data_IF_287614039392
#
_entry.id   IF_287614039392
#
_cell.length_a   1.000
_cell.length_b   1.000
_cell.length_c   1.000
_cell.angle_alpha   90.00
_cell.angle_beta   90.00
_cell.angle_gamma   90.00
#
_symmetry.space_group_name_H-M   'P 1'
#
loop_
_entity.id
_entity.type
_entity.pdbx_description
1 polymer ?
#
# COMPACT_ATOMS: atom_id res chain seq x y z
N UNK A 1 10.05 14.14 6.60
CA UNK A 1 10.39 14.53 5.50
C UNK A 1 9.74 16.24 4.88
N UNK A 2 10.00 17.06 4.60
CA UNK A 2 9.51 17.92 4.82
C UNK A 2 8.40 18.29 3.53
N UNK A 3 7.24 18.73 4.11
CA UNK A 3 5.88 18.75 2.75
C UNK A 3 6.04 19.92 1.87
N UNK A 4 6.40 19.66 1.11
CA UNK A 4 6.26 20.57 -0.41
C UNK A 4 5.30 21.26 -0.83
N UNK A 5 4.19 22.33 -0.28
CA UNK A 5 3.56 22.82 -0.46
C UNK A 5 2.74 23.83 -1.52
N UNK A 6 2.36 24.16 -2.07
CA UNK A 6 1.48 25.06 -2.73
C UNK A 6 2.00 26.29 -3.29
N UNK A 7 2.52 26.56 -1.87
CA UNK A 7 3.33 28.11 -1.45
C UNK A 7 4.70 28.28 -1.74
N UNK A 8 5.23 27.34 -1.35
CA UNK A 8 6.43 27.10 -2.02
C UNK A 8 6.86 26.31 -3.63
N UNK A 9 6.30 25.72 -4.58
CA UNK A 9 6.04 25.59 -5.66
C UNK A 9 5.85 26.97 -6.09
N UNK A 10 4.85 27.58 -5.50
CA UNK A 10 5.08 28.83 -6.10
C UNK A 10 6.03 29.60 -6.68
N UNK A 11 6.48 30.08 -4.50
CA UNK A 11 8.01 31.31 -4.81
C UNK A 11 8.82 30.85 -5.31
N UNK A 12 8.93 29.44 -5.91
CA UNK A 12 10.51 29.06 -6.52
C UNK A 12 10.02 29.30 -7.94
N UNK A 13 8.86 29.10 -8.25
CA UNK A 13 8.34 29.81 -9.84
C UNK A 13 8.60 30.94 -9.97
N UNK A 14 8.25 31.78 -8.99
CA UNK A 14 8.40 33.51 -9.37
C UNK A 14 9.58 33.62 -9.13
N UNK A 15 10.71 33.40 -8.44
CA UNK A 15 11.81 33.64 -8.30
C UNK A 15 12.81 32.77 -9.83
N UNK A 16 12.12 32.40 -10.26
CA UNK A 16 12.61 31.83 -11.39
C UNK A 16 12.13 32.04 -12.61
N UNK A 17 11.48 33.43 -12.80
CA UNK A 17 10.76 34.18 -14.01
C UNK A 17 9.67 32.90 -14.50
N UNK A 18 9.26 31.80 -14.49
CA UNK A 18 8.95 30.92 -14.88
C UNK A 18 9.80 29.73 -15.41
N UNK A 19 10.70 29.77 -15.77
CA UNK A 19 11.99 29.02 -15.88
C UNK A 19 11.94 27.79 -15.82
N UNK A 20 10.61 26.58 -16.21
CA UNK A 20 9.80 25.44 -15.59
C UNK A 20 11.29 24.51 -15.62
N UNK A 21 12.54 24.31 -16.71
CA UNK A 21 13.56 23.44 -16.64
C UNK A 21 14.19 23.65 -15.31
N UNK A 22 14.27 24.89 -14.92
CA UNK A 22 14.93 25.59 -13.21
C UNK A 22 14.35 25.06 -12.48
N UNK A 23 12.83 25.20 -12.16
CA UNK A 23 11.65 24.82 -11.55
C UNK A 23 11.60 23.15 -11.39
N UNK A 24 11.99 22.57 -11.75
CA UNK A 24 12.47 20.96 -11.91
C UNK A 24 13.24 20.87 -11.20
N UNK A 25 14.52 20.91 -11.46
CA UNK A 25 16.00 21.04 -10.40
C UNK A 25 15.49 21.09 -9.10
N UNK A 26 15.20 22.56 -9.08
CA UNK A 26 14.74 23.50 -7.89
C UNK A 26 13.71 22.33 -6.52
N UNK A 27 12.70 21.23 -7.41
CA UNK A 27 11.93 21.18 -6.77
C UNK A 27 12.31 19.22 -6.67
N UNK A 28 13.38 18.84 -7.34
CA UNK A 28 14.10 17.33 -7.47
C UNK A 28 14.88 17.49 -5.31
N UNK A 29 15.82 19.34 -5.63
CA UNK A 29 16.26 19.21 -4.55
C UNK A 29 15.70 19.20 -3.23
N UNK A 30 14.71 19.99 -3.23
CA UNK A 30 13.98 20.15 -1.79
C UNK A 30 13.70 19.12 -1.95
N UNK A 31 13.19 18.10 -2.77
CA UNK A 31 12.35 16.68 -1.91
C UNK A 31 13.71 15.73 -1.81
N UNK A 32 15.10 15.82 -2.12
CA UNK A 32 15.82 14.98 -1.97
C UNK A 32 16.08 13.71 -3.03
N UNK A 33 15.56 14.23 -4.25
CA UNK A 33 15.33 13.10 -5.46
C UNK A 33 16.22 13.63 -6.41
N UNK A 34 17.19 12.39 -6.81
CA UNK A 34 17.86 12.62 -7.83
C UNK A 34 17.10 13.03 -9.02
N UNK A 35 17.50 14.10 -10.24
CA UNK A 35 17.03 14.93 -11.25
C UNK A 35 16.77 13.70 -12.30
N UNK A 36 17.17 12.57 -12.55
CA UNK A 36 17.56 11.56 -13.69
C UNK A 36 16.51 10.27 -12.77
N UNK A 37 16.10 10.74 -12.03
CA UNK A 37 15.33 9.50 -10.83
C UNK A 37 13.78 9.77 -11.13
N UNK A 38 13.50 10.94 -12.08
CA UNK A 38 12.35 11.69 -12.17
C UNK A 38 11.76 11.62 -13.81
N UNK A 39 10.98 10.74 -14.05
CA UNK A 39 10.64 11.05 -15.45
C UNK A 39 10.47 12.59 -15.62
N UNK A 40 11.18 12.97 -16.47
CA UNK A 40 11.19 14.31 -17.03
C UNK A 40 10.05 15.07 -17.78
N UNK A 41 9.00 13.86 -18.46
CA UNK A 41 7.89 14.23 -18.75
C UNK A 41 6.90 13.98 -17.91
N UNK A 42 7.03 13.30 -16.73
CA UNK A 42 5.61 13.10 -15.78
C UNK A 42 5.64 14.46 -14.73
N UNK A 43 6.82 15.15 -14.44
CA UNK A 43 6.88 16.40 -13.81
C UNK A 43 6.44 17.46 -14.84
N UNK A 44 6.80 17.80 -15.69
CA UNK A 44 6.66 18.55 -16.90
C UNK A 44 5.38 18.33 -17.28
N UNK A 45 4.81 17.23 -17.53
CA UNK A 45 3.28 17.37 -17.58
C UNK A 45 2.55 17.90 -16.06
N UNK A 46 2.56 17.36 -15.08
CA UNK A 46 2.60 18.47 -13.58
C UNK A 46 2.63 19.58 -13.42
N UNK A 47 3.47 20.23 -13.74
CA UNK A 47 4.01 21.72 -13.89
C UNK A 47 2.95 22.45 -15.14
N UNK A 48 2.98 21.71 -15.84
CA UNK A 48 1.90 22.69 -16.93
C UNK A 48 0.90 22.05 -16.68
N UNK A 49 -0.04 21.17 -16.09
CA UNK A 49 -1.06 21.07 -15.18
C UNK A 49 -1.51 22.04 -14.16
N UNK A 50 -0.72 22.75 -13.14
CA UNK A 50 -0.33 23.57 -12.51
C UNK A 50 -0.64 24.55 -12.85
N UNK A 51 0.25 25.09 -14.41
CA UNK A 51 0.19 26.01 -15.02
C UNK A 51 -0.85 26.73 -15.85
N UNK A 52 -1.42 25.83 -16.10
CA UNK A 52 -2.98 25.75 -16.98
C UNK A 52 -3.89 26.20 -16.14
N UNK A 53 -4.05 25.19 -14.76
CA UNK A 53 -5.14 25.51 -13.91
C UNK A 53 -5.40 26.71 -13.23
N UNK A 54 -3.59 27.43 -12.84
CA UNK A 54 -3.43 28.58 -12.48
C UNK A 54 -4.15 29.49 -13.85
N UNK A 55 -3.93 29.51 -15.19
CA UNK A 55 -4.16 30.03 -16.06
C UNK A 55 -6.05 29.76 -16.43
N UNK A 56 -6.60 28.50 -16.36
CA UNK A 56 -8.41 28.58 -16.27
C UNK A 56 -8.89 29.21 -15.18
N UNK A 57 -7.93 29.68 -14.27
CA UNK A 57 -8.73 30.34 -13.02
C UNK A 57 -8.81 31.63 -13.69
N UNK A 58 -8.73 32.36 -14.26
CA UNK A 58 -8.67 33.94 -14.53
C UNK A 58 -7.54 34.34 -13.88
N UNK A 59 -6.36 33.90 -13.68
CA UNK A 59 -5.07 34.75 -12.76
C UNK A 59 -4.53 35.81 -13.66
N UNK A 60 -4.75 37.10 -13.77
CA UNK A 60 -4.10 37.82 -14.18
C UNK A 60 -3.89 39.04 -12.75
N UNK A 61 -2.38 39.32 -12.75
CA UNK A 61 -1.90 39.31 -11.40
C UNK A 61 -2.66 40.91 -10.36
N UNK A 62 -3.26 40.08 -9.44
CA UNK A 62 -4.82 40.75 -8.57
C UNK A 62 -4.32 40.12 -6.92
N UNK A 63 -4.18 40.60 -6.30
CA UNK A 63 -4.18 39.90 -4.72
C UNK A 63 -5.82 39.64 -4.51
N UNK A 64 -6.04 38.41 -4.10
CA UNK A 64 -6.83 38.03 -2.77
C UNK A 64 -6.17 36.56 -2.45
N UNK A 65 -6.40 36.48 -1.38
CA UNK A 65 -5.99 34.75 -0.79
C UNK A 65 -7.73 34.14 -0.84
N UNK A 66 -8.00 33.05 -0.59
CA UNK A 66 -8.94 32.18 -0.37
C UNK A 66 -8.45 30.55 -0.18
N UNK A 67 -8.46 30.39 1.28
CA UNK A 67 -7.86 29.48 1.96
C UNK A 67 -8.66 28.23 1.54
N UNK A 68 -7.79 27.22 0.86
CA UNK A 68 -8.62 25.91 0.58
C UNK A 68 -7.54 24.39 1.57
N UNK A 69 -8.41 23.87 1.71
CA UNK A 69 -8.57 22.44 3.04
C UNK A 69 -7.46 21.96 1.55
N UNK A 70 -6.29 21.50 2.43
CA UNK A 70 -5.21 20.10 2.53
C UNK A 70 -5.62 19.30 1.72
N UNK A 71 -6.07 18.93 0.22
CA UNK A 71 -6.02 18.15 -0.37
C UNK A 71 -4.48 17.77 -0.53
N UNK A 72 -3.73 16.45 -0.14
CA UNK A 72 -2.80 15.73 0.27
C UNK A 72 -2.66 15.18 -1.49
N UNK A 73 -1.18 15.71 -2.13
CA UNK A 73 -1.17 15.23 -3.26
C UNK A 73 -0.33 13.79 -3.11
N UNK A 74 -1.11 12.61 -3.33
CA UNK A 74 -0.05 11.52 -3.46
C UNK A 74 0.47 11.41 -4.70
N UNK A 75 1.85 11.08 -4.97
CA UNK A 75 2.53 10.25 -6.11
C UNK A 75 2.11 9.44 -7.23
N UNK A 76 2.40 9.39 -7.86
CA UNK A 76 2.16 7.86 -8.53
C UNK A 76 3.03 6.91 -8.35
N UNK A 77 2.83 5.94 -8.79
CA UNK A 77 3.90 5.01 -8.93
C UNK A 77 4.34 5.02 -10.27
N UNK A 78 5.78 5.02 -10.34
CA UNK A 78 6.73 4.78 -11.66
C UNK A 78 6.41 3.92 -12.33
N UNK A 79 6.08 3.89 -13.73
CA UNK A 79 5.71 2.73 -14.35
C UNK A 79 7.65 2.68 -15.36
N UNK A 80 8.49 2.02 -15.39
CA UNK A 80 9.52 2.18 -15.97
C UNK A 80 9.18 1.19 -17.69
N UNK A 81 9.00 2.12 -18.68
CA UNK A 81 9.47 1.82 -19.84
C UNK A 81 10.74 1.78 -20.49
N UNK A 82 10.92 0.77 -21.16
CA UNK A 82 11.94 0.18 -21.89
C UNK A 82 12.80 1.45 -22.29
N UNK A 83 14.29 1.84 -22.15
CA UNK A 83 15.19 2.23 -22.78
C UNK A 83 15.80 1.41 -24.16
N UNK A 84 16.47 1.95 -24.92
CA UNK A 84 16.97 1.29 -26.14
C UNK A 84 18.41 0.71 -25.29
N UNK A 85 19.03 -0.40 -26.05
CA UNK A 85 20.11 -0.93 -26.24
C UNK A 85 21.32 -0.61 -27.17
N UNK A 86 21.95 0.38 -26.08
CA UNK A 86 22.98 0.24 -26.81
C UNK A 86 24.68 -0.11 -26.32
N UNK A 87 25.53 -0.83 -25.88
CA UNK A 87 26.50 -1.65 -25.51
C UNK A 87 27.36 -0.74 -24.80
N UNK A 88 27.43 -0.66 -23.61
CA UNK A 88 29.22 -0.52 -23.24
C UNK A 88 29.46 -1.71 -22.18
N UNK A 89 30.47 -2.51 -22.62
CA UNK A 89 31.09 -3.79 -21.61
C UNK A 89 32.05 -3.07 -20.77
N UNK A 90 32.14 -2.79 -19.56
CA UNK A 90 32.85 -2.11 -18.56
C UNK A 90 32.45 -2.67 -17.38
N UNK A 91 33.31 -3.55 -17.02
CA UNK A 91 33.23 -4.26 -15.32
C UNK A 91 33.45 -3.07 -14.40
N UNK A 92 31.81 -2.17 -13.85
CA UNK A 92 32.64 -1.14 -12.84
C UNK A 92 30.75 -0.54 -12.34
N UNK A 93 29.99 -1.20 -12.14
CA UNK A 93 29.38 -1.00 -11.18
C UNK A 93 28.98 -1.79 -9.70
N UNK A 94 29.44 -2.86 -9.24
CA UNK A 94 29.18 -3.27 -8.05
C UNK A 94 29.25 -2.22 -6.53
N UNK A 95 30.65 -1.42 -7.41
CA UNK A 95 31.49 -0.98 -5.79
C UNK A 95 30.25 0.51 -5.35
N UNK A 96 29.30 1.29 -6.48
CA UNK A 96 28.51 2.20 -6.30
C UNK A 96 27.95 1.92 -5.33
N UNK A 97 26.30 0.81 -5.31
CA UNK A 97 25.68 0.75 -4.18
C UNK A 97 26.06 0.28 -2.99
N UNK A 98 27.19 -0.81 -3.02
CA UNK A 98 27.64 -0.96 -1.92
C UNK A 98 27.68 0.04 -1.03
N UNK A 99 28.13 1.32 -1.94
CA UNK A 99 28.84 2.20 -1.41
C UNK A 99 28.06 3.43 -0.68
N UNK A 100 26.44 3.05 -1.23
CA UNK A 100 25.30 3.60 -1.13
C UNK A 100 24.96 3.49 0.08
N UNK A 101 24.87 2.05 -0.12
CA UNK A 101 23.78 1.54 1.21
C UNK A 101 24.94 1.28 2.33
N UNK A 102 26.03 1.64 2.52
CA UNK A 102 27.02 1.69 3.78
C UNK A 102 26.87 3.32 4.09
N UNK A 103 26.66 4.19 2.86
CA UNK A 103 26.71 5.34 3.75
C UNK A 103 25.09 5.36 4.24
N UNK A 104 23.62 5.06 3.58
CA UNK A 104 22.48 5.32 3.99
C UNK A 104 22.64 4.43 5.85
N UNK A 105 23.12 3.15 6.05
CA UNK A 105 23.37 2.65 7.27
C UNK A 105 23.87 3.48 7.60
N UNK A 106 25.11 4.12 7.62
CA UNK A 106 25.98 4.74 9.03
C UNK A 106 24.97 6.46 9.10
N UNK A 107 24.36 6.97 8.03
CA UNK A 107 23.10 8.08 8.41
C UNK A 107 21.59 7.87 9.20
N UNK A 108 21.52 6.01 9.29
CA UNK A 108 20.64 5.47 9.80
C UNK A 108 21.18 5.77 11.28
N UNK A 109 22.42 4.89 11.88
CA UNK A 109 22.87 4.86 12.82
C UNK A 109 23.28 6.17 13.96
N UNK A 110 23.85 7.10 12.72
CA UNK A 110 23.72 8.63 13.49
C UNK A 110 22.14 9.20 13.96
N UNK A 111 21.68 8.96 13.10
CA UNK A 111 19.75 9.49 13.57
C UNK A 111 19.57 8.63 14.92
N UNK A 112 19.44 7.21 14.79
CA UNK A 112 19.30 6.62 16.05
C UNK A 112 20.08 6.95 17.46
N UNK A 113 21.78 7.51 16.80
CA UNK A 113 22.60 7.90 18.16
C UNK A 113 21.83 9.21 18.77
N UNK A 114 21.65 10.10 17.64
CA UNK A 114 21.27 11.34 17.76
C UNK A 114 19.76 11.61 18.56
N UNK A 115 18.65 10.30 17.96
CA UNK A 115 17.57 10.50 18.98
C UNK A 115 17.50 9.83 20.52
N UNK A 116 17.91 9.05 20.31
CA UNK A 116 18.74 8.64 21.76
C UNK A 116 19.52 9.51 22.59
N UNK A 117 20.33 10.64 22.07
CA UNK A 117 20.95 11.32 23.15
C UNK A 117 19.75 12.77 23.39
N UNK A 118 18.86 12.89 22.43
CA UNK A 118 17.82 13.85 22.50
C UNK A 118 17.02 13.47 23.70
N UNK A 119 16.35 12.42 23.83
CA UNK A 119 15.87 11.65 24.86
C UNK A 119 16.32 11.47 26.06
N UNK A 120 17.50 11.52 26.49
CA UNK A 120 18.33 10.73 27.22
C UNK A 120 18.25 12.31 27.70
N UNK A 121 18.54 13.82 26.88
CA UNK A 121 19.29 14.92 27.99
C UNK A 121 17.70 15.24 27.95
N UNK A 122 16.34 14.72 27.66
CA UNK A 122 15.25 15.62 28.07
C UNK A 122 15.35 14.94 29.58
N UNK A 123 14.98 13.44 29.45
CA UNK A 123 14.60 13.07 30.73
C UNK A 123 15.45 13.64 31.99
N UNK A 124 17.05 13.50 31.77
CA UNK A 124 18.15 14.47 32.61
C UNK A 124 17.50 15.54 32.92
N UNK A 125 16.91 16.51 31.59
CA UNK A 125 16.43 17.87 32.27
C UNK A 125 15.34 18.19 32.95
N UNK A 126 14.12 16.99 32.33
CA UNK A 126 13.58 16.49 33.75
C UNK A 126 13.42 16.03 34.83
N UNK A 127 14.48 15.46 35.22
CA UNK A 127 15.20 15.04 36.35
C UNK A 127 15.73 16.00 37.31
N UNK A 128 16.75 16.79 36.54
CA UNK A 128 17.22 18.42 37.30
C UNK A 128 16.35 19.09 37.75
N UNK A 129 15.29 19.70 36.79
CA UNK A 129 14.45 20.14 36.63
C UNK A 129 13.24 19.86 38.57
N UNK A 130 13.33 18.84 38.16
CA UNK A 130 12.28 17.82 39.68
C UNK A 130 13.43 18.09 40.91
N UNK A 131 14.55 18.03 40.75
CA UNK A 131 15.57 17.91 41.66
C UNK A 131 15.89 19.17 42.39
N UNK A 132 15.85 20.36 41.32
CA UNK A 132 15.87 22.05 41.84
C UNK A 132 14.54 22.20 42.28
N UNK A 133 13.49 21.97 41.96
CA UNK A 133 11.95 22.11 42.62
C UNK A 133 11.96 21.47 44.63
N UNK A 134 12.75 20.33 44.60
CA UNK A 134 12.71 19.52 45.91
C UNK A 134 13.78 20.18 46.66
N UNK A 135 15.12 21.53 46.05
CA UNK A 135 15.87 21.64 47.16
C UNK A 135 15.58 22.96 47.77
N UNK A 136 14.65 23.94 47.41
CA UNK A 136 14.15 25.34 47.40
C UNK A 136 13.31 24.76 48.65
N UNK A 137 12.74 23.62 48.77
CA UNK A 137 11.51 23.77 50.06
C UNK A 137 11.84 22.63 51.06
N UNK A 138 13.21 23.50 51.88
CA UNK A 138 13.26 22.97 53.29
C UNK A 138 13.38 23.77 54.01
N UNK A 139 11.82 24.34 54.55
CA UNK A 139 11.76 25.10 56.01
C UNK A 139 10.25 24.09 56.35
N UNK A 140 10.69 23.36 56.83
CA UNK A 140 9.71 22.53 57.96
C UNK A 140 8.02 22.83 57.80
N UNK A 141 7.56 21.89 57.79
CA UNK A 141 6.46 21.33 57.72
C UNK A 141 6.27 20.19 57.10
N UNK A 142 6.01 20.19 55.97
CA UNK A 142 5.41 18.73 54.93
C UNK A 142 6.16 17.48 54.56
N UNK A 143 7.18 17.06 55.57
CA UNK A 143 7.57 15.60 55.13
C UNK A 143 6.40 14.12 54.75
N UNK A 144 5.44 14.60 54.85
CA UNK A 144 4.41 13.72 55.06
C UNK A 144 3.42 13.85 52.95
N UNK A 145 3.19 14.73 52.98
CA UNK A 145 3.03 15.41 51.77
C UNK A 145 4.23 15.15 50.63
N UNK A 146 5.15 15.15 50.69
CA UNK A 146 6.56 15.11 50.12
C UNK A 146 6.43 13.17 49.65
N UNK A 147 6.38 12.68 50.70
CA UNK A 147 6.38 11.62 50.51
C UNK A 147 5.20 10.72 49.96
N UNK A 148 4.17 11.37 49.40
CA UNK A 148 3.03 10.87 48.98
C UNK A 148 3.29 11.39 47.57
N UNK A 149 3.92 12.36 47.13
CA UNK A 149 3.81 12.76 45.97
C UNK A 149 5.51 12.34 45.03
N UNK A 150 6.18 11.68 46.17
CA UNK A 150 7.29 10.78 45.62
C UNK A 150 6.66 9.37 45.34
N UNK A 151 5.57 8.61 46.26
CA UNK A 151 5.17 7.27 46.01
C UNK A 151 4.35 7.52 44.53
N UNK A 152 3.28 8.22 44.97
CA UNK A 152 3.02 8.75 43.10
C UNK A 152 3.94 8.63 42.09
N UNK A 153 4.64 9.77 42.05
CA UNK A 153 5.81 9.55 40.93
C UNK A 153 6.60 8.31 40.69
N UNK A 154 7.04 7.66 41.77
CA UNK A 154 7.54 6.14 41.49
C UNK A 154 6.12 5.07 40.94
N UNK A 155 5.07 5.43 40.98
CA UNK A 155 4.19 4.69 40.51
C UNK A 155 3.59 5.18 39.40
N UNK A 156 3.94 5.92 39.11
CA UNK A 156 3.49 6.73 37.58
C UNK A 156 4.48 5.61 36.74
N UNK A 157 5.96 5.83 37.56
CA UNK A 157 7.18 5.45 36.38
C UNK A 157 7.46 4.02 36.10
N UNK A 158 6.95 3.30 37.21
CA UNK A 158 6.61 1.82 37.25
C UNK A 158 5.26 1.91 35.93
N UNK A 159 4.91 2.08 35.78
CA UNK A 159 3.62 1.92 35.13
C UNK A 159 4.24 2.22 34.01
N UNK A 160 4.83 3.23 33.21
CA UNK A 160 5.75 3.63 32.29
C UNK A 160 6.62 2.66 31.58
N UNK A 161 7.59 2.21 32.68
CA UNK A 161 8.55 1.27 32.31
C UNK A 161 7.55 -0.47 31.92
N UNK A 162 6.45 -0.80 32.91
CA UNK A 162 5.86 -1.78 32.65
C UNK A 162 5.11 -2.13 31.24
N UNK A 163 4.82 -1.25 30.54
CA UNK A 163 4.09 0.00 29.42
C UNK A 163 5.03 0.08 28.44
N UNK A 164 6.44 0.62 28.64
CA UNK A 164 7.77 0.05 27.49
C UNK A 164 8.27 -1.40 27.41
N UNK A 165 8.13 -2.36 28.69
CA UNK A 165 8.82 -3.46 28.24
C UNK A 165 7.04 -4.08 27.28
N UNK A 166 6.19 -3.84 27.82
CA UNK A 166 4.78 -4.94 26.79
C UNK A 166 5.27 -4.70 25.46
N UNK A 167 5.57 -3.03 24.98
CA UNK A 167 5.80 -2.27 23.85
C UNK A 167 7.09 -3.30 23.07
N UNK A 168 8.25 -3.20 23.77
CA UNK A 168 9.62 -4.23 23.42
C UNK A 168 9.19 -5.74 23.38
N UNK A 169 8.62 -6.08 24.51
CA UNK A 169 8.05 -7.63 23.62
C UNK A 169 7.34 -7.78 22.39
N UNK A 170 6.21 -6.90 22.66
CA UNK A 170 5.67 -6.85 20.83
C UNK A 170 6.41 -7.29 19.63
N UNK A 171 7.88 -5.82 19.96
CA UNK A 171 8.09 -5.56 18.79
C UNK A 171 9.24 -6.73 18.56
N UNK A 172 10.13 -7.10 19.85
CA UNK A 172 10.72 -8.50 19.72
C UNK A 172 10.38 -9.99 19.48
N UNK A 173 8.78 -10.37 19.65
CA UNK A 173 7.88 -11.28 18.47
C UNK A 173 7.84 -10.83 17.30
N UNK A 174 7.65 -9.69 16.79
CA UNK A 174 7.59 -9.73 15.29
C UNK A 174 8.84 -9.48 14.95
N UNK A 175 10.26 -9.36 15.42
CA UNK A 175 11.64 -9.57 15.22
C UNK A 175 12.18 -10.98 14.83
N UNK A 176 11.81 -11.77 16.01
CA UNK A 176 11.72 -13.11 15.68
C UNK A 176 11.73 -13.33 14.55
N UNK A 177 10.14 -12.95 13.52
CA UNK A 177 10.15 -13.62 12.60
C UNK A 177 10.70 -13.38 11.31
N UNK A 178 11.30 -12.20 11.92
CA UNK A 178 12.09 -12.20 10.54
C UNK A 178 14.08 -12.31 10.08
N UNK A 179 14.59 -12.99 11.45
CA UNK A 179 16.12 -13.56 11.61
C UNK A 179 15.78 -14.99 11.27
N UNK A 180 14.70 -15.60 11.55
CA UNK A 180 14.74 -16.72 11.44
C UNK A 180 14.12 -17.38 9.83
N UNK A 181 13.75 -16.31 9.22
CA UNK A 181 13.90 -16.83 7.66
C UNK A 181 15.09 -17.36 6.65
N UNK A 182 16.08 -16.88 7.43
CA UNK A 182 17.53 -16.76 6.62
C UNK A 182 17.86 -18.06 5.92
N UNK A 183 17.33 -19.17 7.15
CA UNK A 183 17.55 -20.71 6.53
C UNK A 183 16.45 -21.84 6.07
N UNK A 184 15.03 -20.96 6.18
CA UNK A 184 13.97 -21.83 5.44
C UNK A 184 13.68 -21.82 4.39
N UNK A 185 14.12 -22.65 3.27
CA UNK A 185 12.98 -22.88 1.68
C UNK A 185 12.27 -22.63 2.46
N UNK A 186 11.28 -21.85 1.29
CA UNK A 186 10.39 -21.01 1.53
C UNK A 186 9.33 -22.28 0.50
N UNK A 187 8.85 -23.56 1.11
CA UNK A 187 8.12 -24.55 1.02
C UNK A 187 6.83 -23.82 0.22
N UNK A 188 6.64 -24.15 -1.33
CA UNK A 188 5.53 -23.32 -1.99
C UNK A 188 4.41 -24.85 -1.96
N UNK A 189 5.16 -25.65 -1.37
CA UNK A 189 3.61 -27.06 -1.78
C UNK A 189 4.40 -27.90 -0.50
N UNK A 190 3.08 -28.01 -0.29
CA UNK A 190 2.73 -28.90 1.26
C UNK A 190 3.59 -30.38 0.87
N UNK A 191 4.16 -30.72 -0.20
CA UNK A 191 4.72 -31.95 -0.70
C UNK A 191 4.97 -32.31 -1.66
N UNK A 192 5.70 -32.88 -1.69
CA UNK A 192 6.09 -33.96 -3.30
C UNK A 192 5.04 -33.64 -4.42
N UNK A 193 5.71 -33.88 -5.72
CA UNK A 193 4.08 -33.22 -6.95
C UNK A 193 2.86 -34.12 -6.71
N UNK A 194 2.23 -33.18 -7.22
CA UNK A 194 0.13 -33.57 -6.81
C UNK A 194 -0.60 -32.84 -5.90
N UNK A 195 0.45 -32.55 -4.59
CA UNK A 195 -0.63 -31.51 -3.51
C UNK A 195 -0.75 -30.49 -4.10
N UNK A 196 -1.98 -29.78 -3.48
CA UNK A 196 -2.01 -28.36 -3.56
C UNK A 196 -1.10 -27.29 -3.08
N UNK A 197 -0.84 -26.30 -3.75
CA UNK A 197 0.06 -24.92 -3.05
C UNK A 197 -0.13 -24.62 -1.65
N UNK A 198 0.82 -24.47 -1.03
CA UNK A 198 0.77 -23.75 0.08
C UNK A 198 -0.45 -22.33 -0.10
N UNK A 199 -1.05 -22.39 1.04
CA UNK A 199 -2.60 -21.24 1.46
C UNK A 199 -1.44 -20.30 1.49
N UNK A 200 -0.34 -19.67 1.81
CA UNK A 200 -0.09 -18.41 1.71
C UNK A 200 0.18 -18.26 0.01
N UNK A 201 1.02 -18.93 -0.48
CA UNK A 201 1.68 -18.80 -1.96
C UNK A 201 -0.44 -18.47 -2.62
N UNK A 202 -1.51 -19.38 -2.01
CA UNK A 202 -2.42 -19.11 -2.80
C UNK A 202 -3.58 -17.46 -2.55
N UNK A 203 -3.01 -16.99 -1.24
CA UNK A 203 -3.64 -15.33 -0.85
C UNK A 203 -3.00 -14.93 -1.93
N UNK A 204 -1.58 -15.04 -1.66
CA UNK A 204 -0.88 -14.09 -2.32
C UNK A 204 -1.54 -13.53 -4.20
N UNK A 205 -1.27 -15.05 -4.76
CA UNK A 205 -1.92 -15.30 -5.82
C UNK A 205 -3.70 -14.19 -6.20
N UNK A 206 -4.42 -14.62 -5.23
CA UNK A 206 -5.73 -14.15 -4.70
C UNK A 206 -6.01 -12.67 -4.64
N UNK A 207 -4.88 -11.71 -3.84
CA UNK A 207 -4.54 -10.73 -3.98
C UNK A 207 -4.09 -9.60 -5.23
N UNK A 208 -3.29 -10.52 -5.89
CA UNK A 208 -3.07 -9.91 -7.02
C UNK A 208 -4.26 -9.99 -7.85
N UNK A 209 -5.23 -10.99 -8.04
CA UNK A 209 -6.29 -11.14 -9.09
C UNK A 209 -6.93 -10.16 -8.23
N UNK A 210 -7.76 -10.01 -7.25
CA UNK A 210 -8.38 -9.09 -7.06
C UNK A 210 -7.89 -7.26 -6.89
N UNK A 211 -7.02 -7.29 -7.56
CA UNK A 211 -5.99 -6.06 -7.75
C UNK A 211 -6.12 -6.01 -9.64
N UNK A 212 -6.99 -6.98 -10.48
CA UNK A 212 -6.71 -7.05 -12.12
C UNK A 212 -5.69 -7.09 -12.02
N UNK A 213 -4.31 -7.65 -11.85
CA UNK A 213 -3.30 -7.96 -11.98
C UNK A 213 -3.49 -9.19 -13.20
N UNK A 214 -3.49 -8.95 -14.47
CA UNK A 214 -3.28 -10.01 -15.55
C UNK A 214 -2.44 -11.59 -14.73
N UNK A 215 -2.80 -12.86 -15.24
CA UNK A 215 -2.57 -14.56 -14.64
C UNK A 215 -0.63 -14.59 -15.06
N UNK A 216 -0.46 -14.15 -16.73
CA UNK A 216 0.64 -14.02 -17.18
C UNK A 216 1.50 -13.18 -16.19
N UNK A 217 1.19 -11.86 -15.74
CA UNK A 217 2.37 -10.97 -14.67
C UNK A 217 2.46 -11.46 -13.42
N UNK A 218 1.78 -11.94 -12.61
CA UNK A 218 1.57 -12.39 -11.33
C UNK A 218 3.05 -13.20 -11.20
N UNK A 219 3.31 -14.30 -11.89
CA UNK A 219 4.53 -14.77 -11.75
C UNK A 219 5.58 -14.04 -12.11
N UNK A 220 5.65 -13.63 -13.16
CA UNK A 220 6.90 -12.49 -13.14
C UNK A 220 7.17 -11.30 -11.46
N UNK A 221 6.09 -10.75 -11.38
CA UNK A 221 5.99 -9.74 -10.34
C UNK A 221 6.41 -10.68 -8.58
N UNK A 222 5.98 -11.78 -8.93
CA UNK A 222 6.45 -12.66 -7.30
C UNK A 222 8.17 -13.12 -7.52
N UNK A 223 8.52 -13.67 -8.49
CA UNK A 223 9.76 -13.67 -8.66
C UNK A 223 10.93 -12.58 -8.72
N UNK A 224 10.47 -11.11 -9.60
CA UNK A 224 10.72 -9.60 -8.97
C UNK A 224 11.26 -9.69 -7.94
N UNK A 225 10.31 -9.39 -7.22
CA UNK A 225 9.78 -9.14 -5.39
C UNK A 225 10.71 -10.01 -4.59
N UNK A 226 10.93 -11.70 -5.47
CA UNK A 226 11.77 -12.19 -4.08
C UNK A 226 13.22 -11.82 -4.65
N UNK A 227 13.67 -11.70 -6.08
CA UNK A 227 14.97 -11.13 -6.13
C UNK A 227 15.49 -10.00 -5.61
N UNK A 228 14.82 -9.06 -5.17
CA UNK A 228 15.25 -7.91 -4.49
C UNK A 228 15.62 -8.15 -3.14
N UNK A 229 15.28 -9.76 -2.37
CA UNK A 229 15.80 -10.03 -1.46
C UNK A 229 16.49 -11.39 -1.20
N UNK A 230 17.44 -11.32 -2.37
CA UNK A 230 18.26 -12.69 -3.07
C UNK A 230 17.78 -13.71 -2.68
N UNK A 231 15.78 -14.20 -2.64
CA UNK A 231 15.56 -15.08 -2.35
C UNK A 231 15.41 -15.92 -3.73
N UNK A 232 15.45 -17.15 -4.10
CA UNK A 232 15.34 -17.57 -5.60
C UNK A 232 14.02 -18.95 -5.12
N UNK A 233 12.99 -18.96 -5.71
CA UNK A 233 11.89 -19.59 -6.33
C UNK A 233 11.73 -20.50 -7.22
N UNK A 234 12.10 -21.61 -6.74
CA UNK A 234 11.98 -22.79 -8.53
C UNK A 234 10.37 -22.81 -8.66
N UNK A 235 9.89 -23.06 -7.89
CA UNK A 235 8.55 -23.16 -8.57
C UNK A 235 7.22 -22.13 -7.84
N UNK A 236 6.57 -21.84 -8.70
CA UNK A 236 5.57 -21.14 -8.68
C UNK A 236 4.56 -21.55 -9.94
N UNK A 237 2.77 -20.87 -8.57
CA UNK A 237 0.98 -21.74 -10.15
C UNK A 237 1.91 -21.11 -11.10
N UNK A 238 1.57 -22.03 -11.93
CA UNK A 238 1.61 -22.08 -13.53
C UNK A 238 0.56 -20.69 -13.93
N UNK A 239 0.62 -20.73 -15.04
CA UNK A 239 -0.87 -19.79 -15.39
C UNK A 239 -2.22 -20.07 -15.82
N UNK A 240 -1.74 -21.72 -15.92
CA UNK A 240 -3.15 -22.74 -15.70
C UNK A 240 -3.48 -22.89 -14.38
N UNK A 241 -2.51 -23.21 -13.60
CA UNK A 241 -2.67 -23.73 -12.12
C UNK A 241 -3.45 -22.22 -11.36
N UNK A 242 -2.76 -20.80 -12.21
CA UNK A 242 -3.16 -19.85 -11.93
C UNK A 242 -5.04 -19.63 -11.89
N UNK A 243 -4.77 -20.07 -12.99
CA UNK A 243 -7.10 -19.96 -13.74
C UNK A 243 -7.56 -21.03 -12.76
N UNK A 244 -6.81 -22.22 -12.39
CA UNK A 244 -7.80 -22.94 -11.50
C UNK A 244 -8.20 -22.25 -10.04
N UNK A 245 -7.34 -21.23 -9.62
CA UNK A 245 -7.51 -20.61 -7.92
C UNK A 245 -8.30 -19.80 -8.45
N UNK A 246 -8.66 -18.71 -9.73
CA UNK A 246 -9.38 -17.95 -10.49
C UNK A 246 -10.89 -18.70 -9.94
N UNK A 247 -10.95 -19.70 -10.64
CA UNK A 247 -12.38 -20.23 -10.75
C UNK A 247 -12.64 -20.60 -9.53
N UNK A 248 -11.73 -21.27 -8.51
CA UNK A 248 -12.80 -21.53 -6.97
C UNK A 248 -12.92 -19.91 -6.77
N UNK A 249 -12.06 -18.88 -6.77
CA UNK A 249 -12.35 -17.60 -6.55
C UNK A 249 -14.07 -17.34 -6.93
N UNK A 250 -13.70 -17.51 -8.01
CA UNK A 250 -15.28 -17.22 -9.02
C UNK A 250 -16.54 -17.70 -8.08
N UNK A 251 -16.27 -19.50 -7.33
CA UNK A 251 -17.30 -20.22 -6.80
C UNK A 251 -17.50 -19.77 -5.39
N UNK A 252 -16.65 -19.05 -5.20
CA UNK A 252 -16.41 -18.66 -3.46
C UNK A 252 -17.15 -16.98 -3.43
N UNK A 253 -17.27 -16.39 -4.52
CA UNK A 253 -17.68 -15.19 -4.58
C UNK A 253 -19.68 -15.48 -5.32
N UNK A 254 -19.42 -16.53 -6.26
CA UNK A 254 -21.26 -16.89 -6.24
C UNK A 254 -21.96 -17.30 -4.70
N UNK A 255 -21.35 -17.48 -4.38
CA UNK A 255 -21.89 -17.85 -2.24
C UNK A 255 -22.21 -16.83 -1.67
N UNK A 256 -21.36 -15.90 -2.03
CA UNK A 256 -21.53 -14.56 -1.43
C UNK A 256 -22.28 -13.87 -1.88
N UNK A 257 -22.53 -14.03 -3.48
CA UNK A 257 -23.67 -13.30 -3.58
C UNK A 257 -25.01 -14.04 -3.39
N UNK A 258 -24.70 -15.14 -3.64
CA UNK A 258 -26.12 -16.25 -2.96
C UNK A 258 -26.66 -15.66 -1.73
N UNK A 259 -25.97 -15.57 -0.18
CA UNK A 259 -25.91 -15.01 0.82
C UNK A 259 -26.41 -13.81 0.72
N UNK A 260 -25.88 -12.80 -0.36
CA UNK A 260 -26.61 -11.29 -0.05
C UNK A 260 -27.96 -11.36 -0.52
N UNK A 261 -28.40 -12.11 -1.96
CA UNK A 261 -29.83 -12.38 -1.86
C UNK A 261 -30.93 -13.01 -1.03
N UNK A 262 -30.34 -13.76 -0.67
CA UNK A 262 -30.94 -14.41 0.59
C UNK A 262 -31.62 -13.68 1.73
N UNK A 263 -30.69 -12.41 2.03
CA UNK A 263 -30.70 -11.42 3.24
C UNK A 263 -31.50 -9.94 2.52
N UNK A 264 -30.84 -9.81 1.34
CA UNK A 264 -31.81 -8.33 0.88
C UNK A 264 -33.31 -9.07 -0.30
N UNK A 265 -34.14 -8.52 0.34
CA UNK A 265 -35.22 -8.00 -0.49
C UNK A 265 -35.61 -7.32 -1.51
N UNK A 266 -34.78 -6.51 -1.76
CA UNK A 266 -34.60 -5.19 -2.29
C UNK A 266 -33.52 -5.19 -3.15
N UNK A 267 -33.78 -6.20 -4.26
CA UNK A 267 -32.48 -5.83 -5.35
C UNK A 267 -33.03 -5.50 -6.48
N UNK A 268 -31.75 -4.51 -7.44
CA UNK A 268 -32.18 -3.95 -8.29
C UNK A 268 -30.87 -4.50 -8.90
N UNK A 269 -31.63 -5.08 -10.44
CA UNK A 269 -30.97 -5.62 -11.42
C UNK A 269 -30.59 -4.63 -11.96
N UNK A 270 -28.94 -4.88 -12.52
CA UNK A 270 -28.52 -3.95 -13.84
C UNK A 270 -27.73 -5.07 -14.70
N UNK A 271 -28.25 -4.68 -15.96
CA UNK A 271 -27.57 -5.36 -17.23
C UNK A 271 -27.04 -4.46 -18.18
N UNK A 272 -26.05 -4.62 -18.63
CA UNK A 272 -24.74 -4.30 -19.51
C UNK A 272 -24.59 -4.88 -20.74
N UNK A 273 -24.13 -4.31 -21.96
CA UNK A 273 -23.77 -4.97 -22.83
C UNK A 273 -22.82 -4.32 -24.09
N UNK A 274 -21.72 -4.85 -24.20
CA UNK A 274 -20.67 -3.88 -25.11
C UNK A 274 -20.39 -5.29 -26.02
N UNK A 275 -19.68 -4.28 -27.49
CA UNK A 275 -19.55 -5.38 -28.54
C UNK A 275 -17.74 -4.94 -28.51
N UNK A 276 -16.96 -5.58 -28.39
CA UNK A 276 -15.16 -5.47 -28.76
C UNK A 276 -14.68 -6.06 -29.65
N UNK A 277 -14.50 -5.69 -30.51
CA UNK A 277 -13.49 -6.67 -31.51
C UNK A 277 -14.60 -7.56 -32.32
N UNK A 278 -15.73 -7.77 -32.37
CA UNK A 278 -16.59 -8.54 -32.73
C UNK A 278 -17.13 -9.14 -32.36
N UNK A 279 -16.94 -9.51 -30.55
CA UNK A 279 -17.50 -10.17 -29.17
C UNK A 279 -18.53 -9.52 -28.33
N UNK A 280 -19.61 -9.96 -28.58
CA UNK A 280 -20.66 -9.28 -28.00
C UNK A 280 -20.35 -9.62 -26.12
N UNK A 281 -20.44 -8.58 -25.04
CA UNK A 281 -19.64 -9.34 -23.31
C UNK A 281 -21.26 -8.55 -23.67
N UNK A 282 -21.82 -9.06 -21.99
CA UNK A 282 -22.81 -9.18 -21.74
C UNK A 282 -22.84 -9.55 -19.57
N UNK A 283 -23.10 -8.13 -19.02
CA UNK A 283 -22.50 -8.15 -17.88
C UNK A 283 -23.98 -7.85 -16.87
N UNK A 284 -24.48 -8.68 -15.79
CA UNK A 284 -25.26 -8.35 -15.09
C UNK A 284 -25.03 -8.11 -13.85
N UNK A 285 -25.41 -7.61 -13.30
CA UNK A 285 -25.34 -6.65 -11.71
C UNK A 285 -26.70 -6.56 -11.11
N UNK A 286 -26.15 -6.19 -9.77
CA UNK A 286 -26.91 -6.05 -8.79
C UNK A 286 -26.78 -4.96 -7.68
N UNK A 287 -27.78 -4.02 -7.58
CA UNK A 287 -27.28 -2.96 -6.48
C UNK A 287 -28.49 -3.66 -5.05
N UNK A 288 -28.16 -4.07 -4.27
CA UNK A 288 -28.42 -3.75 -2.52
C UNK A 288 -29.15 -2.29 -2.33
N UNK A 289 -30.09 -2.37 -0.75
CA UNK A 289 -30.69 -1.42 -0.95
C UNK A 289 -29.68 -0.73 0.21
N UNK A 290 -28.89 -1.60 0.69
CA UNK A 290 -27.30 -0.92 1.12
C UNK A 290 -26.22 -0.33 -0.07
N UNK A 291 -26.74 0.23 -1.28
CA UNK A 291 -26.22 0.84 -2.51
C UNK A 291 -24.71 -0.22 -2.35
N UNK A 292 -24.81 -1.55 -1.99
CA UNK A 292 -23.28 -2.69 -2.45
C UNK A 292 -23.89 -2.80 -3.98
N UNK A 293 -23.08 -2.97 -5.23
CA UNK A 293 -23.33 -3.72 -6.16
C UNK A 293 -22.19 -4.71 -6.33
N UNK A 294 -22.85 -5.63 -6.60
CA UNK A 294 -22.47 -7.17 -6.88
C UNK A 294 -22.62 -7.56 -8.39
N UNK A 295 -21.71 -7.88 -8.83
CA UNK A 295 -21.34 -8.94 -10.15
C UNK A 295 -21.87 -9.84 -10.18
N UNK A 296 -23.05 -10.68 -10.85
CA UNK A 296 -23.36 -11.75 -10.67
C UNK A 296 -22.81 -12.38 -11.88
N UNK A 297 -22.66 -12.06 -12.82
CA UNK A 297 -21.60 -12.44 -14.17
C UNK A 297 -21.45 -11.79 -15.30
N UNK A 298 -20.29 -12.09 -15.70
CA UNK A 298 -20.24 -11.54 -17.01
C UNK A 298 -20.00 -12.62 -18.30
N UNK A 299 -20.52 -13.02 -19.37
CA UNK A 299 -20.38 -13.40 -20.86
C UNK A 299 -20.78 -13.10 -21.93
N UNK A 300 -19.56 -14.08 -22.79
CA UNK A 300 -19.55 -13.58 -24.14
C UNK A 300 -21.01 -14.32 -24.71
N UNK A 301 -21.43 -13.44 -25.59
CA UNK A 301 -23.30 -13.53 -26.21
C UNK A 301 -22.52 -13.87 -28.02
N UNK A 302 -23.70 -15.04 -28.37
CA UNK A 302 -23.66 -15.14 -29.69
C UNK A 302 -24.32 -13.67 -30.59
N UNK A 303 -24.85 -13.16 -30.06
CA UNK A 303 -25.67 -12.07 -30.59
C UNK A 303 -25.39 -10.76 -29.59
N UNK A 304 -26.94 -9.65 -30.30
CA UNK A 304 -27.52 -8.92 -29.07
C UNK A 304 -28.75 -8.75 -29.21
N UNK A 305 -29.36 -10.13 -29.38
CA UNK A 305 -31.00 -10.26 -29.14
C UNK A 305 -31.31 -10.36 -27.54
N UNK A 306 -32.24 -10.07 -27.50
CA UNK A 306 -33.30 -9.52 -26.14
C UNK A 306 -33.44 -11.41 -25.86
N UNK A 307 -33.90 -11.99 -26.50
CA UNK A 307 -33.71 -13.58 -26.35
C UNK A 307 -32.72 -14.15 -25.78
N UNK A 308 -31.09 -13.76 -26.19
CA UNK A 308 -30.05 -14.00 -25.86
C UNK A 308 -29.74 -13.72 -24.72
N UNK A 309 -30.11 -12.33 -24.39
CA UNK A 309 -30.00 -11.72 -22.97
C UNK A 309 -30.74 -12.74 -21.83
N UNK A 310 -31.97 -12.70 -22.11
CA UNK A 310 -32.78 -13.14 -21.20
C UNK A 310 -32.51 -15.02 -20.91
N UNK A 311 -31.74 -15.62 -21.53
CA UNK A 311 -31.49 -16.91 -21.71
C UNK A 311 -30.19 -17.15 -20.99
N UNK A 312 -28.90 -16.19 -21.06
CA UNK A 312 -27.86 -15.66 -20.34
C UNK A 312 -28.02 -15.57 -18.86
N UNK A 313 -28.97 -14.27 -18.95
CA UNK A 313 -29.17 -14.29 -17.19
C UNK A 313 -30.09 -14.95 -16.41
N UNK A 314 -30.99 -16.08 -17.01
CA UNK A 314 -31.32 -17.19 -16.65
C UNK A 314 -30.22 -18.50 -15.88
N UNK A 315 -28.93 -18.47 -16.70
CA UNK A 315 -28.01 -19.27 -16.62
C UNK A 315 -27.25 -18.77 -15.94
N UNK A 316 -27.21 -17.58 -15.79
CA UNK A 316 -25.52 -16.89 -14.61
C UNK A 316 -26.68 -16.85 -13.06
N UNK A 317 -28.12 -16.59 -13.20
CA UNK A 317 -29.02 -17.04 -11.83
C UNK A 317 -28.68 -18.79 -11.12
N UNK A 318 -29.10 -19.16 -12.44
CA UNK A 318 -28.44 -20.83 -12.37
C UNK A 318 -27.24 -21.02 -11.49
N UNK A 319 -26.08 -20.60 -12.02
CA UNK A 319 -24.89 -20.49 -11.59
C UNK A 319 -24.72 -20.11 -10.23
N UNK A 320 -25.36 -19.40 -10.05
CA UNK A 320 -25.28 -18.72 -8.63
C UNK A 320 -25.70 -19.91 -7.21
N UNK A 321 -27.35 -20.35 -7.56
CA UNK A 321 -28.15 -21.28 -7.06
C UNK A 321 -27.38 -22.80 -7.12
N UNK A 322 -26.79 -23.24 -8.03
CA UNK A 322 -25.87 -24.43 -8.31
C UNK A 322 -24.99 -24.38 -7.42
N UNK A 323 -24.52 -23.10 -6.83
CA UNK A 323 -23.25 -23.02 -6.03
C UNK A 323 -23.60 -23.81 -4.52
N UNK A 324 -24.63 -23.27 -4.12
CA UNK A 324 -24.62 -24.36 -2.65
C UNK A 324 -24.38 -25.40 -2.40
N UNK A 325 -25.34 -26.13 -3.18
CA UNK A 325 -25.41 -27.81 -3.47
C UNK A 325 -24.22 -28.28 -3.61
N UNK A 326 -22.64 -27.49 -4.14
CA UNK A 326 -21.70 -28.16 -4.11
C UNK A 326 -20.76 -28.02 -2.54
N UNK A 327 -20.86 -26.87 -2.11
CA UNK A 327 -20.29 -26.93 -0.73
C UNK A 327 -21.29 -27.62 0.24
N UNK A 328 -22.46 -28.10 0.30
CA UNK A 328 -23.27 -28.89 1.03
C UNK A 328 -22.90 -30.20 0.77
N UNK A 329 -22.21 -30.75 -0.15
CA UNK A 329 -21.76 -31.84 -0.43
C UNK A 329 -20.38 -31.95 0.06
N UNK A 330 -19.91 -30.77 -0.01
CA UNK A 330 -18.35 -31.34 0.60
C UNK A 330 -17.94 -30.98 2.17
N UNK A 331 -18.83 -30.03 3.13
CA UNK A 331 -18.91 -30.06 4.44
C UNK A 331 -19.18 -31.14 5.05
N UNK A 332 -19.79 -32.17 4.18
CA UNK A 332 -20.00 -33.55 5.03
C UNK A 332 -19.11 -34.95 4.92
N UNK A 333 -18.12 -34.40 4.91
CA UNK A 333 -16.61 -35.47 4.33
C UNK A 333 -15.61 -34.38 5.32
#
# INVERSE_FOLDING_TARGET
MAKITNKIVKEIYDRLNGNVKKLHVALCDVAGVHIDTVNAYSLQIKARRVAHFMKTLGYHGGERFITYSLRQFKLPKLVLSKLPNTCITGDIKHNSQERIILNLERQIRNWRNKWRNLNVSKINQKLSASLVLSADYNNNVEKGVQCNTLKGLISDLHSEIDNLHSELNSDENQNIGIETITDKQLSVRLSEKGKPYDENIRKVYYEFLSRNIGLQHIQPIIRTVLSLVNYEINELPSVSTASKMMHELGSVSRHHIEDEFKNDKNLTMHRDATTKKGRHIYGVGYSTESGKILTAGVREVSDGKAETYVKNTKEILNDISESTNFLEKHQTL
#
